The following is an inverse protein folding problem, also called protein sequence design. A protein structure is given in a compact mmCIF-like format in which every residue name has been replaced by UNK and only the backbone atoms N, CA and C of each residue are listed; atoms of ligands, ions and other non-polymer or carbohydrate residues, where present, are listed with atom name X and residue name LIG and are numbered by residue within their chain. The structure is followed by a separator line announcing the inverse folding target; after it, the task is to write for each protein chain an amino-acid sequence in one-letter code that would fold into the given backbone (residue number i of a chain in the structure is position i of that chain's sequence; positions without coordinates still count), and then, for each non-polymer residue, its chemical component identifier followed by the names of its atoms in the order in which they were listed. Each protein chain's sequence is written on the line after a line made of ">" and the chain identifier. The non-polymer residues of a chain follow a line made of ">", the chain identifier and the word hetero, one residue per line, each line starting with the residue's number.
data_IF_523611793373
#
_entry.id   IF_523611793373
#
_cell.length_a   1.000
_cell.length_b   1.000
_cell.length_c   1.000
_cell.angle_alpha   90.00
_cell.angle_beta   90.00
_cell.angle_gamma   90.00
#
_symmetry.space_group_name_H-M   'P 1'
#
loop_
_entity.id
_entity.type
_entity.pdbx_description
1 polymer ?
#
# COMPACT_ATOMS: atom_id res chain seq x y z
N UNK A 1 -20.60 -0.59 4.66
CA UNK A 1 -19.53 0.19 5.29
C UNK A 1 -18.50 -0.64 4.87
N UNK A 2 -17.73 -1.05 4.71
CA UNK A 2 -16.36 -1.79 4.72
C UNK A 2 -15.32 -0.94 5.41
N UNK A 3 -14.16 -2.21 6.28
CA UNK A 3 -13.47 -1.47 7.06
C UNK A 3 -12.15 -1.89 5.93
N UNK A 4 -10.66 -1.51 5.91
CA UNK A 4 -9.70 -1.25 5.49
C UNK A 4 -8.73 -0.97 6.57
N UNK A 5 -7.37 -1.92 6.47
CA UNK A 5 -6.51 -1.53 7.69
C UNK A 5 -5.85 -1.79 6.72
N UNK A 6 -4.00 -1.06 7.03
CA UNK A 6 -3.10 -0.70 6.96
C UNK A 6 -1.99 -0.80 7.95
N UNK A 7 -1.14 -2.46 8.11
CA UNK A 7 -0.04 -2.64 8.37
C UNK A 7 0.64 -2.45 8.13
N UNK A 8 2.00 -1.48 8.86
CA UNK A 8 3.27 -0.85 8.59
C UNK A 8 4.38 -1.67 9.62
N UNK A 9 5.01 -2.52 9.11
CA UNK A 9 6.26 -2.96 9.93
C UNK A 9 7.51 -2.30 9.15
N UNK A 10 8.46 -1.93 10.31
CA UNK A 10 9.92 -1.81 9.86
C UNK A 10 10.43 -2.40 11.00
N UNK A 11 12.13 -2.21 10.84
CA UNK A 11 13.09 -3.20 11.74
C UNK A 11 12.48 -2.81 13.78
N UNK A 12 11.74 -1.79 14.01
CA UNK A 12 12.13 -1.46 15.16
C UNK A 12 10.64 -1.63 15.84
N UNK A 13 9.27 -1.29 15.01
CA UNK A 13 8.09 -1.27 15.35
C UNK A 13 6.84 -1.87 13.91
N UNK A 14 5.82 -1.64 14.66
CA UNK A 14 4.25 -2.64 13.84
C UNK A 14 3.53 -1.15 14.36
N UNK A 15 2.72 -0.19 13.11
CA UNK A 15 1.86 0.39 13.50
C UNK A 15 0.77 0.52 12.47
N UNK A 16 -0.51 0.14 12.87
CA UNK A 16 -1.74 0.12 11.89
C UNK A 16 -2.57 1.04 11.73
N UNK A 17 -2.82 1.47 10.83
CA UNK A 17 -3.95 2.26 10.13
C UNK A 17 -4.94 1.83 9.92
N UNK A 18 -6.27 2.41 10.29
CA UNK A 18 -7.58 1.99 10.25
C UNK A 18 -8.61 3.04 9.63
N UNK A 19 -9.36 2.26 8.65
CA UNK A 19 -10.42 3.50 8.16
C UNK A 19 -11.33 2.57 7.70
N UNK A 20 -12.34 3.16 7.32
CA UNK A 20 -13.62 2.90 6.58
C UNK A 20 -14.22 3.37 5.24
N UNK A 21 -15.02 2.71 4.07
CA UNK A 21 -14.92 2.98 3.02
C UNK A 21 -16.67 2.91 2.32
N UNK A 22 -17.25 2.97 1.96
CA UNK A 22 -18.59 2.89 1.92
C UNK A 22 -18.70 1.38 0.96
N UNK A 23 -17.71 0.98 0.36
CA UNK A 23 -18.00 -0.40 -0.60
C UNK A 23 -16.84 -1.08 -0.23
N UNK A 24 -16.54 -1.78 -0.91
CA UNK A 24 -15.14 -2.83 -0.86
C UNK A 24 -14.07 -1.88 -2.00
N UNK A 25 -14.74 -1.62 -3.01
CA UNK A 25 -13.86 -0.93 -3.81
C UNK A 25 -12.77 -0.11 -3.66
N UNK A 26 -13.79 0.80 -2.89
CA UNK A 26 -13.08 2.20 -2.15
C UNK A 26 -12.54 1.89 -1.31
N UNK A 27 -12.96 0.91 -0.28
CA UNK A 27 -11.73 0.32 0.94
C UNK A 27 -10.26 -0.39 0.32
N UNK A 28 -10.58 -0.92 -0.86
CA UNK A 28 -9.07 -1.33 -1.39
C UNK A 28 -8.45 -0.19 -1.99
N UNK A 29 -8.92 0.87 -2.95
CA UNK A 29 -8.82 1.73 -3.36
C UNK A 29 -8.28 3.47 -2.33
N UNK A 30 -8.52 3.07 -1.08
CA UNK A 30 -7.97 3.82 0.10
C UNK A 30 -7.26 3.10 1.11
N UNK A 31 -6.61 1.32 0.78
CA UNK A 31 -6.20 0.76 2.14
C UNK A 31 -4.51 1.23 0.66
N UNK A 32 -4.19 0.98 -0.65
CA UNK A 32 -3.72 0.94 -1.43
C UNK A 32 -3.35 2.60 -1.21
N UNK A 33 -4.14 3.82 -0.98
CA UNK A 33 -3.50 4.77 -1.93
C UNK A 33 -2.70 5.05 0.16
N UNK A 34 -3.39 4.57 0.99
CA UNK A 34 -2.47 4.75 2.15
C UNK A 34 -1.37 4.27 2.38
N UNK A 35 -0.54 3.22 1.62
CA UNK A 35 0.23 2.65 1.12
C UNK A 35 1.17 3.63 0.87
N UNK A 36 0.51 4.18 -0.20
CA UNK A 36 1.42 5.24 -1.08
C UNK A 36 2.09 6.52 -0.04
N UNK A 37 1.30 7.05 0.71
CA UNK A 37 1.22 7.96 1.88
C UNK A 37 2.33 7.04 2.82
N UNK A 38 2.11 6.06 3.07
CA UNK A 38 3.16 5.85 4.01
C UNK A 38 4.51 5.25 3.88
N UNK A 39 4.75 5.09 2.56
CA UNK A 39 6.01 5.07 1.77
C UNK A 39 7.07 6.01 1.52
N UNK A 40 5.88 7.73 1.24
CA UNK A 40 6.63 8.82 1.01
C UNK A 40 6.56 9.30 2.19
N UNK A 41 6.38 8.59 3.65
CA UNK A 41 6.85 9.11 4.39
C UNK A 41 7.88 8.07 5.23
N UNK A 42 8.58 6.94 4.62
CA UNK A 42 9.36 6.04 5.21
C UNK A 42 10.20 6.83 5.38
N UNK A 43 11.34 7.32 4.51
CA UNK A 43 12.55 8.17 4.55
C UNK A 43 13.60 7.12 4.34
N UNK A 44 14.27 6.34 5.25
CA UNK A 44 15.68 5.48 5.21
C UNK A 44 15.29 4.17 5.90
N UNK A 45 14.21 3.58 5.80
CA UNK A 45 13.52 2.62 6.35
C UNK A 45 13.06 1.85 5.29
N UNK A 46 13.08 0.03 5.50
CA UNK A 46 12.55 -0.78 4.66
C UNK A 46 10.84 -1.54 5.28
N UNK A 47 10.32 -1.15 5.08
CA UNK A 47 8.95 -0.92 5.69
C UNK A 47 8.58 -2.03 5.03
N UNK A 48 7.93 -3.09 5.83
CA UNK A 48 6.56 -4.14 4.84
C UNK A 48 5.50 -3.52 5.24
N UNK A 49 4.55 -3.28 4.17
CA UNK A 49 3.05 -3.05 4.17
C UNK A 49 2.52 -3.86 4.11
N UNK A 50 1.23 -4.20 5.01
CA UNK A 50 -0.11 -5.41 4.59
C UNK A 50 -1.15 -4.44 4.64
N UNK A 51 -2.18 -4.37 4.17
CA UNK A 51 -3.25 -3.60 3.24
C UNK A 51 -4.47 -5.09 3.74
N UNK A 52 -5.73 -5.12 4.41
CA UNK A 52 -6.40 -5.47 4.48
C UNK A 52 -8.06 -4.97 4.06
N UNK A 53 -9.06 -5.58 3.89
CA UNK A 53 -10.10 -5.14 3.64
C UNK A 53 -11.38 -6.07 4.25
N UNK A 54 -12.28 -5.87 5.28
CA UNK A 54 -13.05 -6.58 6.02
C UNK A 54 -12.39 -7.92 6.10
N UNK A 55 -10.79 -7.83 7.12
CA UNK A 55 -10.00 -9.26 7.54
C UNK A 55 -9.42 -9.66 6.12
N UNK A 56 -9.37 -9.40 5.09
CA UNK A 56 -8.82 -10.24 3.92
C UNK A 56 -7.86 -9.17 2.95
N UNK A 57 -6.67 -9.83 3.66
CA UNK A 57 -5.38 -9.70 2.72
C UNK A 57 -5.40 -9.32 1.48
N UNK A 58 -5.59 -7.91 0.98
CA UNK A 58 -5.76 -7.36 -0.33
C UNK A 58 -4.04 -7.21 -1.04
N UNK A 59 -3.17 -6.72 -0.20
CA UNK A 59 -1.62 -6.48 -0.36
C UNK A 59 -0.38 -6.51 0.65
N UNK A 60 0.75 -7.08 0.30
CA UNK A 60 1.80 -7.21 0.67
C UNK A 60 2.58 -6.70 0.31
N UNK A 61 3.57 -5.80 0.86
CA UNK A 61 4.03 -5.10 -0.26
C UNK A 61 5.49 -4.60 0.75
N UNK A 62 6.96 -5.53 0.40
CA UNK A 62 8.01 -4.76 0.91
C UNK A 62 8.60 -3.82 0.35
N UNK A 63 9.39 -2.83 1.12
CA UNK A 63 10.48 -1.84 0.31
C UNK A 63 12.03 -2.45 0.15
N UNK A 64 11.75 -2.88 -1.51
CA UNK A 64 13.29 -3.42 -1.21
C UNK A 64 14.56 -2.37 -1.01
N UNK A 65 15.47 -2.78 -2.24
CA UNK A 65 17.01 -2.15 -2.01
C UNK A 65 16.96 -1.67 -3.85
N UNK A 66 17.89 -0.37 -3.63
CA UNK A 66 17.87 0.02 -5.00
C UNK A 66 19.24 -0.40 -5.35
N UNK A 67 20.33 0.00 -6.79
CA UNK A 67 21.42 -0.62 -6.85
C UNK A 67 22.40 0.49 -5.79
N UNK A 68 22.31 1.18 -5.40
CA UNK A 68 22.82 2.34 -4.26
C UNK A 68 22.54 1.22 -2.75
N UNK A 69 21.73 0.30 -2.62
CA UNK A 69 21.65 -0.36 -0.98
C UNK A 69 20.94 0.84 -0.60
N UNK A 70 20.10 1.90 -1.19
CA UNK A 70 19.07 2.75 -0.20
C UNK A 70 17.65 1.82 -0.57
N UNK A 71 16.63 2.39 0.18
CA UNK A 71 14.85 1.39 0.45
C UNK A 71 15.05 1.95 -1.22
N UNK A 72 14.01 1.00 -2.06
CA UNK A 72 13.70 1.81 -3.42
C UNK A 72 12.17 2.04 -3.19
N UNK A 73 11.95 3.18 -2.59
CA UNK A 73 10.62 3.86 -2.19
C UNK A 73 9.75 4.11 -3.49
N UNK A 74 10.42 4.55 -4.71
CA UNK A 74 10.44 4.46 -6.06
C UNK A 74 9.43 3.63 -6.93
N UNK A 75 10.15 2.23 -6.78
CA UNK A 75 9.61 1.10 -6.93
C UNK A 75 8.34 0.54 -6.56
N UNK A 76 8.31 1.00 -5.47
CA UNK A 76 6.73 0.43 -4.47
C UNK A 76 5.78 1.68 -5.20
N UNK A 77 6.09 2.23 -5.54
CA UNK A 77 4.97 3.93 -5.71
C UNK A 77 4.84 3.33 -7.04
N UNK A 78 5.85 2.77 -8.03
CA UNK A 78 5.33 2.08 -9.27
C UNK A 78 4.48 1.10 -9.42
N UNK A 79 4.92 0.28 -8.57
CA UNK A 79 3.70 -0.90 -8.37
C UNK A 79 2.54 -0.36 -7.91
N UNK A 80 2.28 0.36 -7.17
CA UNK A 80 1.41 0.79 -6.45
C UNK A 80 0.47 1.24 -7.88
N UNK A 81 0.69 2.55 -8.96
CA UNK A 81 0.60 2.67 -9.88
C UNK A 81 0.05 1.87 -10.85
N UNK A 82 0.64 0.49 -11.06
CA UNK A 82 0.32 -0.64 -11.44
C UNK A 82 -0.84 -1.04 -11.46
N UNK A 83 -0.78 -1.35 -9.77
CA UNK A 83 -1.78 -2.38 -9.80
C UNK A 83 -3.38 -1.88 -9.55
N UNK A 84 -3.11 -0.12 -9.47
CA UNK A 84 -4.40 0.68 -9.77
C UNK A 84 -4.69 1.01 -10.86
N UNK A 85 -3.98 1.05 -12.23
CA UNK A 85 -4.27 0.38 -13.62
C UNK A 85 -4.67 -0.85 -13.98
N UNK A 86 -4.03 -1.87 -13.41
CA UNK A 86 -4.50 -2.78 -13.84
C UNK A 86 -6.27 -3.31 -13.29
N UNK A 87 -6.33 -2.43 -12.20
CA UNK A 87 -7.61 -2.43 -12.00
C UNK A 87 -8.60 -1.62 -12.39
N UNK A 88 -8.32 -0.54 -13.18
CA UNK A 88 -9.21 0.29 -13.67
C UNK A 88 -8.67 0.14 -15.26
N UNK A 89 -8.63 -0.69 -16.08
CA UNK A 89 -8.53 -1.10 -17.27
C UNK A 89 -9.13 0.36 -17.78
N UNK A 90 -8.60 1.14 -18.59
CA UNK A 90 -9.12 2.54 -19.50
C UNK A 90 -10.08 1.74 -20.42
N UNK A 91 -10.97 2.08 -20.41
CA UNK A 91 -12.13 1.47 -20.95
C UNK A 91 -11.60 1.82 -22.67
N UNK A 92 -11.55 0.52 -23.81
CA UNK A 92 -11.29 1.64 -24.94
C UNK A 92 -12.01 2.40 -25.09
N UNK A 93 -12.32 3.49 -25.59
CA UNK A 93 -13.15 4.94 -26.46
C UNK A 93 -13.03 4.36 -27.48
#
# INVERSE_FOLDING_TARGET
>A
MTIWTLDITDDHNTRSIVGTAHNPHAARAAALRAIGTANAAAGFTHPHYTAKVDGNTIAIIGTGVDAAGLPDHRAVAELLTDIDAATNPAAPH
#
